data_IF_857555591769
#
_entry.id   IF_857555591769
#
_cell.length_a   1.000
_cell.length_b   1.000
_cell.length_c   1.000
_cell.angle_alpha   90.00
_cell.angle_beta   90.00
_cell.angle_gamma   90.00
#
_symmetry.space_group_name_H-M   'P 1'
#
loop_
_entity.id
_entity.type
_entity.pdbx_description
1 polymer ?
#
# COMPACT_ATOMS: atom_id res chain seq x y z
N UNK A 1 -40.79 -54.18 36.43
CA UNK A 1 -39.98 -53.98 35.25
C UNK A 1 -40.26 -52.46 34.93
N UNK A 2 -39.33 -51.58 35.00
CA UNK A 2 -39.18 -50.49 34.83
C UNK A 2 -38.32 -50.13 34.54
N UNK A 3 -38.52 -49.66 32.94
CA UNK A 3 -37.80 -49.19 32.07
C UNK A 3 -37.27 -48.06 32.05
N UNK A 4 -36.04 -47.22 32.53
CA UNK A 4 -35.67 -45.92 32.85
C UNK A 4 -35.42 -45.30 31.12
N UNK A 5 -35.52 -44.35 30.34
CA UNK A 5 -35.53 -44.00 29.01
C UNK A 5 -34.06 -42.59 29.57
N UNK A 6 -33.17 -43.50 29.20
CA UNK A 6 -32.08 -42.23 29.17
C UNK A 6 -31.71 -41.36 28.05
N UNK A 7 -32.22 -40.18 28.36
CA UNK A 7 -32.34 -39.29 27.44
C UNK A 7 -30.82 -39.04 27.35
N UNK A 8 -30.01 -39.14 26.51
CA UNK A 8 -28.75 -38.48 25.81
C UNK A 8 -28.85 -37.09 25.18
N UNK A 9 -28.74 -35.93 25.67
CA UNK A 9 -28.76 -35.16 24.95
C UNK A 9 -27.23 -34.95 24.48
N UNK A 10 -27.23 -34.96 23.41
CA UNK A 10 -26.11 -34.18 22.37
C UNK A 10 -25.70 -33.31 22.40
N UNK A 11 -25.07 -32.57 23.73
CA UNK A 11 -24.67 -31.53 23.31
C UNK A 11 -23.21 -31.26 22.32
N UNK A 12 -23.83 -30.52 21.34
CA UNK A 12 -23.10 -30.56 20.21
C UNK A 12 -21.85 -28.88 20.45
N UNK A 13 -20.78 -29.74 21.32
CA UNK A 13 -19.85 -28.92 21.79
C UNK A 13 -18.94 -28.42 20.28
N UNK A 14 -19.37 -27.37 19.63
CA UNK A 14 -18.50 -26.76 18.67
C UNK A 14 -16.85 -26.51 19.47
N UNK A 15 -15.93 -27.39 18.58
CA UNK A 15 -14.89 -27.36 19.35
C UNK A 15 -14.39 -25.99 18.50
N UNK A 16 -14.34 -24.58 18.87
CA UNK A 16 -13.63 -23.71 18.62
C UNK A 16 -12.13 -24.20 19.13
N UNK A 17 -11.52 -24.48 17.70
CA UNK A 17 -10.18 -24.71 18.05
C UNK A 17 -9.59 -23.35 18.12
N UNK A 18 -9.47 -23.25 19.14
CA UNK A 18 -8.28 -22.23 19.84
C UNK A 18 -6.81 -21.72 18.28
N UNK A 19 -7.38 -21.44 17.94
CA UNK A 19 -5.65 -20.97 16.66
C UNK A 19 -5.00 -20.44 17.21
N UNK A 20 -3.82 -21.12 18.01
CA UNK A 20 -2.67 -20.41 18.62
C UNK A 20 -1.84 -19.82 17.83
N UNK A 21 -1.11 -18.46 18.13
CA UNK A 21 -0.11 -18.04 17.09
C UNK A 21 0.63 -18.35 16.87
N UNK A 22 0.20 -18.93 15.72
CA UNK A 22 1.74 -19.24 14.91
C UNK A 22 2.56 -18.18 14.66
N UNK A 23 3.81 -18.49 13.91
CA UNK A 23 5.14 -17.39 13.79
C UNK A 23 4.73 -15.82 13.01
N UNK A 24 4.11 -16.04 12.15
CA UNK A 24 3.19 -14.91 11.74
C UNK A 24 2.11 -13.91 12.02
N UNK A 25 1.48 -14.61 13.12
CA UNK A 25 0.22 -14.38 13.86
C UNK A 25 0.98 -14.11 15.36
N UNK A 26 2.15 -13.76 15.34
CA UNK A 26 2.71 -13.27 17.23
C UNK A 26 1.95 -11.72 17.51
N UNK A 27 1.65 -10.96 17.83
CA UNK A 27 1.37 -9.83 18.81
C UNK A 27 2.48 -8.95 19.01
N UNK A 28 3.72 -9.98 19.39
CA UNK A 28 5.09 -9.76 20.13
C UNK A 28 6.19 -9.39 19.18
N UNK A 29 5.87 -9.39 17.68
CA UNK A 29 6.31 -8.95 16.38
C UNK A 29 6.14 -7.67 16.61
N UNK A 30 5.34 -7.03 17.11
CA UNK A 30 5.40 -5.41 17.03
C UNK A 30 5.46 -4.92 18.46
N UNK A 31 5.13 -5.42 19.56
CA UNK A 31 5.72 -5.04 21.03
C UNK A 31 5.76 -6.27 21.57
N UNK A 32 6.49 -6.42 22.77
CA UNK A 32 6.19 -7.56 23.60
C UNK A 32 5.41 -7.75 24.92
N UNK A 33 5.03 -6.11 25.06
CA UNK A 33 4.18 -5.67 26.47
C UNK A 33 2.96 -5.50 26.55
N UNK A 34 2.33 -5.89 25.13
CA UNK A 34 1.37 -5.78 24.90
C UNK A 34 0.06 -6.39 26.06
N UNK A 35 -1.19 -5.77 26.60
CA UNK A 35 -1.95 -6.36 27.05
C UNK A 35 -2.95 -7.32 26.33
N UNK A 36 -2.71 -8.93 26.91
CA UNK A 36 -4.04 -9.92 26.48
C UNK A 36 -4.76 -10.12 27.13
N UNK A 37 -5.51 -9.81 28.63
CA UNK A 37 -6.72 -9.87 28.85
C UNK A 37 -7.56 -8.69 28.38
N UNK A 38 -8.66 -10.10 27.67
CA UNK A 38 -9.97 -9.10 26.64
C UNK A 38 -10.36 -8.15 27.82
N UNK A 39 -10.66 -8.50 28.89
CA UNK A 39 -11.33 -7.28 29.85
C UNK A 39 -10.53 -6.15 30.33
N UNK A 40 -9.27 -6.07 29.88
CA UNK A 40 -8.38 -5.26 30.51
C UNK A 40 -8.03 -4.27 29.06
N UNK A 41 -8.85 -4.67 27.66
CA UNK A 41 -7.84 -3.68 26.59
C UNK A 41 -9.43 -3.02 26.43
N UNK A 42 -9.21 -1.88 25.80
CA UNK A 42 -10.39 -0.73 25.58
C UNK A 42 -10.99 -1.43 24.48
N UNK A 43 -12.35 -1.36 24.54
CA UNK A 43 -13.51 -1.54 23.69
C UNK A 43 -13.67 -0.89 22.57
N UNK A 44 -13.18 0.46 23.02
CA UNK A 44 -13.03 1.49 21.56
C UNK A 44 -11.74 2.55 21.42
N UNK A 45 -11.16 3.14 20.87
CA UNK A 45 -10.46 4.18 20.82
C UNK A 45 -9.88 4.66 19.27
N UNK A 46 -9.40 5.88 19.73
CA UNK A 46 -9.43 6.68 18.23
C UNK A 46 -7.94 7.78 18.47
N UNK A 47 -7.11 7.86 17.55
CA UNK A 47 -5.82 8.28 17.75
C UNK A 47 -6.07 9.92 17.70
N UNK A 48 -5.30 10.29 18.19
CA UNK A 48 -5.44 12.06 19.06
C UNK A 48 -4.85 12.62 17.12
N UNK A 49 -4.06 12.16 16.82
CA UNK A 49 -3.61 12.60 15.77
C UNK A 49 -4.00 12.13 14.37
N UNK A 50 -4.68 12.29 13.42
CA UNK A 50 -5.52 11.37 12.33
C UNK A 50 -4.28 11.57 11.47
N UNK A 51 -4.02 10.36 10.94
CA UNK A 51 -3.06 10.54 9.63
C UNK A 51 -3.44 11.30 8.26
N UNK A 52 -3.08 12.27 7.57
CA UNK A 52 -3.80 13.12 6.75
C UNK A 52 -3.80 12.36 5.46
N UNK A 53 -4.88 12.88 4.59
CA UNK A 53 -5.45 12.03 3.52
C UNK A 53 -4.55 12.35 2.38
N UNK A 54 -4.66 11.48 1.38
CA UNK A 54 -3.73 11.72 0.47
C UNK A 54 -4.34 10.79 -0.83
N UNK A 55 -3.51 10.58 -2.25
CA UNK A 55 -3.65 10.15 -3.39
C UNK A 55 -2.53 8.74 -2.98
N UNK A 56 -2.75 7.35 -3.77
CA UNK A 56 -1.65 6.72 -3.69
C UNK A 56 -1.27 7.01 -5.05
N UNK A 57 -1.03 7.70 -5.64
CA UNK A 57 -0.66 8.09 -7.19
C UNK A 57 -0.35 6.86 -8.03
N UNK A 58 -1.61 6.81 -8.57
CA UNK A 58 -1.95 5.52 -9.31
C UNK A 58 -0.70 5.02 -10.64
N UNK A 59 -0.05 3.93 -10.51
CA UNK A 59 0.56 3.39 -11.72
C UNK A 59 0.08 4.20 -13.01
N UNK A 60 -1.17 3.65 -13.40
CA UNK A 60 -1.91 3.90 -14.49
C UNK A 60 -2.04 5.60 -14.78
N UNK A 61 -1.94 6.21 -13.82
CA UNK A 61 -2.00 7.33 -14.02
C UNK A 61 -0.48 8.45 -14.33
N UNK A 62 0.52 7.46 -14.06
CA UNK A 62 2.43 7.66 -13.97
C UNK A 62 2.89 8.19 -12.98
N UNK A 63 1.70 8.13 -11.82
CA UNK A 63 2.02 7.99 -10.04
C UNK A 63 2.52 9.19 -9.78
N UNK A 64 3.75 9.92 -9.42
CA UNK A 64 3.82 11.48 -9.30
C UNK A 64 4.36 11.83 -10.52
N UNK A 65 4.11 11.73 -11.81
CA UNK A 65 4.52 12.39 -12.83
C UNK A 65 2.70 12.95 -13.16
N UNK A 66 1.85 12.74 -12.57
CA UNK A 66 0.46 12.99 -12.90
C UNK A 66 0.36 14.77 -12.53
N UNK A 67 0.40 15.48 -12.87
CA UNK A 67 -0.21 16.79 -13.05
C UNK A 67 -1.68 16.92 -12.51
N UNK A 68 -1.66 16.76 -11.38
CA UNK A 68 -2.84 16.88 -10.54
C UNK A 68 -4.23 18.16 -10.14
N UNK A 69 -2.94 19.03 -10.62
CA UNK A 69 -3.43 20.47 -10.70
C UNK A 69 -3.90 21.03 -12.60
N UNK A 70 -3.72 20.19 -13.31
CA UNK A 70 -4.28 20.16 -14.80
C UNK A 70 -5.35 19.85 -15.58
N UNK A 71 -6.32 20.83 -15.58
CA UNK A 71 -7.00 20.67 -16.03
C UNK A 71 -7.10 20.54 -17.78
N UNK A 72 -7.65 19.17 -18.13
CA UNK A 72 -7.72 19.01 -19.67
C UNK A 72 -9.08 18.46 -19.84
N UNK A 73 -9.65 18.39 -21.23
CA UNK A 73 -10.15 17.24 -21.70
C UNK A 73 -10.02 16.10 -22.33
N UNK A 74 -8.81 15.75 -22.14
CA UNK A 74 -7.54 14.55 -22.91
C UNK A 74 -7.05 14.04 -21.58
N UNK A 75 -7.22 12.98 -21.32
CA UNK A 75 -6.72 12.45 -19.96
C UNK A 75 -5.40 11.99 -19.75
N UNK A 76 -5.14 11.56 -21.19
CA UNK A 76 -3.51 11.15 -21.38
C UNK A 76 -2.45 12.39 -21.49
N UNK A 77 -3.30 13.54 -21.79
CA UNK A 77 -2.49 15.01 -21.54
C UNK A 77 -1.80 15.32 -20.21
N UNK A 78 -2.20 14.62 -18.78
CA UNK A 78 -2.16 14.88 -17.42
C UNK A 78 -0.61 14.10 -17.61
N UNK A 79 0.04 12.75 -18.16
CA UNK A 79 0.55 12.30 -17.80
C UNK A 79 1.57 11.87 -18.74
N UNK A 80 1.09 11.85 -19.90
CA UNK A 80 1.72 12.09 -21.35
C UNK A 80 2.19 13.05 -22.35
N UNK A 81 2.56 14.39 -21.28
CA UNK A 81 3.22 15.84 -21.38
C UNK A 81 4.77 15.30 -22.27
N UNK A 82 5.07 16.30 -22.80
CA UNK A 82 6.27 16.13 -23.16
C UNK A 82 7.30 16.33 -22.20
N UNK A 83 8.68 16.40 -22.29
CA UNK A 83 9.87 16.78 -20.98
C UNK A 83 10.16 18.13 -21.17
N UNK A 84 10.05 18.92 -20.64
CA UNK A 84 10.22 20.47 -20.96
C UNK A 84 11.48 20.66 -21.10
N UNK A 85 12.25 21.69 -22.06
CA UNK A 85 13.51 22.37 -22.04
C UNK A 85 14.06 23.30 -20.59
N UNK A 86 14.98 22.48 -19.65
CA UNK A 86 15.00 23.06 -18.73
C UNK A 86 15.49 24.67 -19.17
N UNK A 87 16.41 24.96 -20.12
CA UNK A 87 17.00 26.36 -20.49
C UNK A 87 16.41 27.33 -20.89
N UNK A 88 14.98 26.83 -21.47
CA UNK A 88 13.59 27.91 -21.56
C UNK A 88 12.36 27.05 -21.24
N UNK A 89 12.72 27.70 -19.76
CA UNK A 89 10.84 27.81 -19.33
C UNK A 89 9.79 28.55 -19.68
N UNK A 90 10.19 29.66 -20.10
CA UNK A 90 9.33 31.28 -20.09
C UNK A 90 8.28 30.73 -21.06
N UNK A 91 7.10 31.25 -19.76
CA UNK A 91 6.03 30.95 -19.92
C UNK A 91 4.95 29.66 -19.60
N UNK A 92 6.20 28.98 -18.88
CA UNK A 92 5.37 27.79 -18.28
C UNK A 92 5.21 27.93 -17.03
N UNK A 93 3.49 27.35 -16.81
CA UNK A 93 2.79 27.61 -15.92
C UNK A 93 3.41 26.71 -14.91
N UNK A 94 4.39 26.87 -13.71
CA UNK A 94 4.98 25.95 -12.81
C UNK A 94 3.61 25.40 -11.87
N UNK A 95 2.86 25.91 -11.78
CA UNK A 95 1.70 25.96 -10.77
C UNK A 95 1.14 23.97 -11.62
N UNK A 96 0.99 24.08 -12.63
CA UNK A 96 0.28 22.49 -13.34
C UNK A 96 1.31 21.86 -13.46
N UNK A 97 2.36 21.89 -13.27
CA UNK A 97 2.98 20.45 -13.68
C UNK A 97 3.31 19.53 -12.16
N UNK A 98 3.42 18.62 -12.49
CA UNK A 98 3.58 17.67 -12.01
C UNK A 98 4.45 17.24 -10.70
N UNK A 99 4.17 16.73 -9.82
CA UNK A 99 5.33 16.67 -8.28
C UNK A 99 6.54 16.66 -8.99
N UNK A 100 7.10 15.60 -9.68
CA UNK A 100 8.25 15.18 -10.22
C UNK A 100 8.87 16.00 -11.25
N UNK A 101 8.46 16.55 -11.64
CA UNK A 101 8.68 17.93 -12.87
C UNK A 101 9.25 18.92 -12.01
N UNK A 102 8.18 19.58 -10.96
CA UNK A 102 8.49 20.86 -9.93
C UNK A 102 9.51 19.95 -9.38
N UNK A 103 9.75 19.18 -8.84
CA UNK A 103 11.02 18.82 -8.14
C UNK A 103 12.49 18.56 -8.67
N UNK A 104 12.54 18.51 -10.12
CA UNK A 104 13.57 18.44 -10.93
C UNK A 104 14.05 19.75 -11.41
N UNK A 105 12.99 20.72 -11.71
CA UNK A 105 13.10 22.07 -11.51
C UNK A 105 13.57 22.79 -10.35
N UNK A 106 13.13 22.09 -9.23
CA UNK A 106 13.43 22.87 -7.98
C UNK A 106 15.27 22.75 -7.96
N UNK A 107 15.39 21.65 -8.37
CA UNK A 107 17.10 20.96 -8.13
C UNK A 107 17.85 21.94 -9.61
N UNK A 108 16.94 22.41 -10.57
CA UNK A 108 17.74 22.54 -11.73
C UNK A 108 18.27 21.24 -12.46
N UNK A 109 17.49 19.74 -12.09
CA UNK A 109 18.55 18.82 -12.71
C UNK A 109 17.64 18.57 -14.23
N UNK A 110 18.88 18.84 -15.21
CA UNK A 110 18.79 19.06 -16.55
C UNK A 110 18.38 17.67 -17.17
N UNK A 111 18.60 16.64 -16.25
CA UNK A 111 18.21 15.11 -16.77
C UNK A 111 16.78 14.98 -16.92
N UNK A 112 16.13 15.42 -15.65
CA UNK A 112 14.86 15.13 -15.09
C UNK A 112 14.71 14.07 -14.60
N UNK A 113 15.32 13.30 -13.30
CA UNK A 113 16.22 12.25 -13.57
C UNK A 113 14.83 11.91 -12.53
N UNK A 114 13.97 12.67 -11.61
CA UNK A 114 12.67 12.22 -11.20
C UNK A 114 11.30 11.75 -11.67
N UNK A 115 11.06 12.61 -12.93
CA UNK A 115 10.36 12.15 -13.83
C UNK A 115 10.70 11.40 -14.44
N UNK A 116 11.88 10.84 -15.24
CA UNK A 116 12.03 9.80 -15.90
C UNK A 116 12.11 8.64 -15.18
N UNK A 117 13.10 8.79 -13.87
CA UNK A 117 12.39 7.77 -13.45
C UNK A 117 11.06 7.29 -12.76
N UNK A 118 10.54 8.06 -12.55
CA UNK A 118 8.95 7.37 -11.93
C UNK A 118 7.96 7.13 -13.45
N UNK A 119 8.11 7.62 -14.72
CA UNK A 119 7.57 7.52 -16.11
C UNK A 119 8.17 6.25 -16.24
N UNK A 120 9.43 5.74 -15.94
CA UNK A 120 10.15 4.06 -16.14
C UNK A 120 9.18 3.29 -15.51
N UNK A 121 9.38 4.01 -13.99
CA UNK A 121 8.61 2.62 -12.99
C UNK A 121 7.30 2.70 -13.16
N UNK A 122 6.79 3.46 -13.74
CA UNK A 122 5.09 3.29 -13.94
C UNK A 122 4.91 2.54 -14.92
N UNK A 123 5.70 2.86 -16.33
CA UNK A 123 5.74 2.44 -17.29
C UNK A 123 4.52 2.78 -18.08
N UNK A 124 3.99 4.53 -17.47
CA UNK A 124 2.97 5.23 -18.01
C UNK A 124 3.32 5.72 -19.54
N UNK A 125 4.05 5.68 -20.43
CA UNK A 125 4.28 6.10 -21.33
C UNK A 125 4.07 5.06 -22.18
N UNK A 126 3.85 3.92 -22.17
CA UNK A 126 3.40 2.40 -22.78
C UNK A 126 1.95 3.18 -23.70
N UNK A 127 0.98 3.91 -22.89
CA UNK A 127 -0.30 3.80 -22.71
C UNK A 127 -0.28 5.03 -23.51
N UNK A 128 0.88 5.85 -24.30
CA UNK A 128 0.06 7.14 -24.72
C UNK A 128 0.49 7.00 -26.16
N UNK A 129 -0.45 6.91 -27.03
CA UNK A 129 0.07 7.17 -28.21
C UNK A 129 0.82 7.87 -28.77
N UNK A 130 1.56 7.82 -29.48
CA UNK A 130 2.71 8.66 -30.07
C UNK A 130 4.03 8.81 -29.32
N UNK A 131 4.16 8.03 -28.23
CA UNK A 131 5.08 8.11 -27.25
C UNK A 131 6.21 7.10 -28.13
N UNK A 132 7.77 7.14 -28.05
CA UNK A 132 8.66 6.29 -28.43
C UNK A 132 8.51 4.96 -27.74
N UNK A 133 7.82 4.62 -26.79
CA UNK A 133 7.37 3.50 -26.07
C UNK A 133 6.33 3.27 -26.45
N UNK A 134 5.61 3.81 -27.00
CA UNK A 134 3.59 3.28 -27.33
C UNK A 134 4.11 1.67 -27.45
N UNK A 135 2.95 1.07 -26.77
CA UNK A 135 2.69 -0.24 -26.99
C UNK A 135 1.26 -0.67 -26.90
N UNK A 136 0.29 -0.87 -28.33
CA UNK A 136 -0.89 -1.23 -28.41
C UNK A 136 -1.34 -1.97 -27.55
N UNK A 137 -2.46 -1.76 -26.53
CA UNK A 137 -2.99 -2.86 -25.75
C UNK A 137 -2.18 -2.99 -24.74
N UNK A 138 -1.16 -2.27 -24.14
CA UNK A 138 -0.60 -1.90 -23.25
C UNK A 138 -1.84 -1.47 -21.97
N UNK A 139 -1.75 -2.88 -20.65
CA UNK A 139 -2.61 -1.85 -19.55
C UNK A 139 -1.85 -2.16 -18.61
N UNK A 140 -2.05 -1.02 -17.76
CA UNK A 140 -1.57 -0.75 -16.25
C UNK A 140 -2.87 -0.91 -15.37
N UNK A 141 -2.54 -2.22 -14.68
CA UNK A 141 -3.54 -2.33 -13.40
C UNK A 141 -3.83 -0.76 -12.79
N UNK A 142 -5.47 -0.74 -12.85
CA UNK A 142 -5.79 0.55 -11.99
C UNK A 142 -5.43 0.59 -10.29
N UNK A 143 -4.87 -0.50 -9.68
CA UNK A 143 -5.08 -0.42 -8.37
C UNK A 143 -3.42 -0.84 -7.95
N UNK A 144 -2.71 -0.78 -9.04
CA UNK A 144 -1.51 -0.37 -8.53
C UNK A 144 -0.97 1.12 -8.73
N UNK A 145 0.29 1.05 -7.61
CA UNK A 145 0.69 2.62 -7.24
C UNK A 145 1.35 2.38 -5.84
N UNK A 146 1.23 4.04 -5.13
CA UNK A 146 1.99 3.57 -3.85
C UNK A 146 1.24 3.80 -2.73
N UNK A 147 0.47 3.04 -2.55
CA UNK A 147 -0.42 2.89 -1.50
C UNK A 147 0.52 2.43 -0.11
N UNK A 148 1.85 1.58 -0.40
CA UNK A 148 2.64 0.71 0.46
C UNK A 148 3.74 2.59 1.03
N UNK A 149 3.53 3.13 -0.08
CA UNK A 149 4.62 4.22 0.96
C UNK A 149 3.93 5.69 1.62
N UNK A 150 2.59 5.93 0.63
CA UNK A 150 1.40 6.46 1.14
C UNK A 150 1.07 6.31 2.65
N UNK A 151 0.98 5.24 2.78
CA UNK A 151 0.17 5.10 4.17
C UNK A 151 1.31 5.18 5.25
N UNK A 152 2.10 4.83 5.35
CA UNK A 152 3.30 4.96 6.41
C UNK A 152 3.54 6.22 6.42
N UNK A 153 3.81 6.86 5.55
CA UNK A 153 4.37 8.64 4.98
C UNK A 153 3.01 9.61 6.00
N UNK A 154 2.00 9.05 5.99
CA UNK A 154 0.54 9.40 6.77
C UNK A 154 1.14 9.12 8.34
N UNK A 155 1.79 8.71 8.75
CA UNK A 155 2.12 7.84 10.04
C UNK A 155 3.42 8.96 10.76
N UNK A 156 4.37 8.69 9.70
CA UNK A 156 5.53 9.49 10.16
C UNK A 156 5.38 11.01 9.72
N UNK A 157 5.26 11.55 8.58
CA UNK A 157 5.17 13.09 8.87
C UNK A 157 3.94 13.62 9.41
N UNK A 158 4.34 14.74 9.74
CA UNK A 158 2.86 16.00 9.66
C UNK A 158 2.23 16.28 8.51
N UNK A 159 1.06 16.70 8.14
CA UNK A 159 0.37 16.81 7.13
C UNK A 159 1.16 18.04 6.34
N UNK A 160 1.81 17.88 5.09
CA UNK A 160 2.45 18.67 4.58
C UNK A 160 1.53 20.35 3.90
N UNK A 161 1.68 21.34 4.35
CA UNK A 161 1.17 22.59 4.00
C UNK A 161 2.07 22.11 1.86
N UNK A 162 1.04 23.92 1.20
CA UNK A 162 1.53 24.23 0.17
C UNK A 162 3.14 25.00 0.66
N UNK A 163 4.21 25.20 -0.12
CA UNK A 163 4.77 25.86 -0.03
C UNK A 163 5.74 26.75 -1.51
N UNK A 164 6.37 28.20 -0.92
CA UNK A 164 6.62 28.26 -2.53
C UNK A 164 8.57 28.48 -1.69
N UNK A 165 9.34 28.13 -2.63
CA UNK A 165 10.32 27.95 -3.15
C UNK A 165 11.36 28.58 -4.22
N UNK A 166 12.39 29.08 -3.66
CA UNK A 166 13.82 29.27 -4.98
C UNK A 166 14.50 28.27 -5.55
N UNK A 167 13.68 27.86 -6.65
CA UNK A 167 14.42 26.82 -7.18
C UNK A 167 16.37 27.08 -7.74
N UNK A 168 16.61 25.95 -8.08
CA UNK A 168 18.23 26.40 -8.75
C UNK A 168 18.55 27.43 -9.14
N UNK A 169 17.58 27.53 -10.80
CA UNK A 169 17.48 28.15 -11.54
C UNK A 169 17.39 30.10 -10.83
N UNK A 170 16.92 30.11 -10.00
CA UNK A 170 16.20 31.27 -9.20
C UNK A 170 15.17 31.56 -9.40
N UNK A 171 14.58 31.44 -9.98
CA UNK A 171 12.90 31.34 -10.04
C UNK A 171 12.16 30.71 -8.88
N UNK A 172 10.83 31.38 -8.38
CA UNK A 172 9.84 30.55 -7.83
C UNK A 172 9.13 29.38 -8.12
N UNK A 173 8.90 28.52 -7.57
CA UNK A 173 8.13 27.46 -7.37
C UNK A 173 7.13 27.08 -6.74
N UNK A 174 5.84 26.91 -6.64
CA UNK A 174 4.79 26.88 -5.77
C UNK A 174 4.63 25.29 -5.64
N UNK A 175 4.84 24.92 -4.65
CA UNK A 175 4.49 23.27 -4.51
C UNK A 175 2.65 23.24 -3.44
N UNK A 176 2.62 23.03 -4.29
CA UNK A 176 0.78 23.15 -3.44
C UNK A 176 1.01 21.84 -2.43
N UNK A 177 0.08 21.38 -1.63
CA UNK A 177 0.15 20.16 -0.63
C UNK A 177 0.46 19.12 -1.29
N UNK A 178 -0.45 18.79 -2.32
CA UNK A 178 -0.53 17.60 -2.78
C UNK A 178 0.79 17.11 -3.64
N UNK A 179 1.46 18.34 -4.05
CA UNK A 179 2.91 17.79 -4.52
C UNK A 179 3.54 17.50 -3.42
N UNK A 180 3.67 18.42 -2.57
CA UNK A 180 4.51 17.76 -0.81
C UNK A 180 3.85 16.54 -0.59
N UNK A 181 2.64 16.06 -0.43
CA UNK A 181 2.03 14.69 -0.11
C UNK A 181 3.08 13.81 -1.02
N UNK A 182 3.00 14.11 -2.44
CA UNK A 182 3.70 13.34 -3.19
C UNK A 182 4.80 12.93 -2.79
N UNK A 183 5.53 14.29 -2.98
CA UNK A 183 7.22 13.92 -2.91
C UNK A 183 7.66 13.38 -1.35
N UNK A 184 6.69 13.08 -0.41
CA UNK A 184 7.09 12.54 0.80
C UNK A 184 6.75 10.78 0.74
N UNK A 185 5.65 10.46 0.12
CA UNK A 185 5.18 9.34 -0.13
C UNK A 185 6.36 8.79 -1.28
N UNK A 186 6.87 9.38 -1.99
CA UNK A 186 7.76 8.76 -3.07
C UNK A 186 9.45 9.08 -2.33
N UNK A 187 9.72 10.10 -1.55
CA UNK A 187 10.39 9.89 -0.73
C UNK A 187 10.59 8.42 0.36
N UNK A 188 9.36 7.81 1.05
CA UNK A 188 9.20 6.80 1.47
C UNK A 188 9.38 5.66 0.64
N UNK A 189 9.05 5.65 -0.44
CA UNK A 189 8.84 4.69 -1.36
C UNK A 189 10.62 4.05 -2.23
N UNK A 190 11.54 5.14 -2.17
CA UNK A 190 12.58 5.34 -2.16
C UNK A 190 13.42 4.78 -0.90
N UNK A 191 13.12 5.16 -0.35
CA UNK A 191 14.04 4.80 1.12
C UNK A 191 12.98 3.93 2.54
N UNK A 192 12.67 2.89 2.18
CA UNK A 192 11.27 2.23 2.61
C UNK A 192 12.11 2.15 4.29
N UNK A 193 11.83 2.15 5.16
CA UNK A 193 12.14 1.76 6.76
C UNK A 193 12.11 0.36 7.09
N UNK A 194 12.15 0.11 8.37
CA UNK A 194 12.27 -1.29 8.43
C UNK A 194 10.75 -1.43 8.83
N UNK A 195 9.82 -2.20 8.88
CA UNK A 195 8.46 -2.80 8.95
C UNK A 195 8.21 -4.40 10.10
N UNK A 196 7.25 -4.04 10.61
CA UNK A 196 6.93 -5.38 11.29
C UNK A 196 5.73 -5.37 10.70
N UNK A 197 5.51 -6.91 10.74
CA UNK A 197 4.24 -7.67 10.29
C UNK A 197 3.66 -8.58 11.05
N UNK A 198 2.22 -8.95 10.77
CA UNK A 198 0.83 -9.61 11.23
C UNK A 198 0.38 -10.00 10.52
N UNK A 199 0.65 -11.46 10.30
CA UNK A 199 -0.03 -12.22 9.61
C UNK A 199 1.10 -12.01 8.06
N UNK A 200 0.44 -13.07 7.05
CA UNK A 200 0.96 -13.48 5.76
C UNK A 200 0.21 -13.19 4.54
N UNK A 201 0.49 -13.28 3.56
CA UNK A 201 -0.63 -13.09 2.41
C UNK A 201 -0.16 -15.15 1.82
N UNK A 202 -1.25 -15.27 1.53
CA UNK A 202 -1.48 -16.95 0.79
C UNK A 202 -1.55 -16.35 -0.46
N UNK A 203 -0.38 -16.66 -1.68
CA UNK A 203 -0.13 -16.34 -3.03
C UNK A 203 -0.57 -17.90 -3.59
N UNK A 204 -1.19 -18.79 -2.80
CA UNK A 204 -1.24 -20.13 -3.60
C UNK A 204 -2.54 -20.53 -3.76
N UNK A 205 -2.74 -21.03 -4.76
CA UNK A 205 -4.21 -22.10 -5.59
C UNK A 205 -4.07 -23.24 -5.61
N UNK A 206 -4.85 -24.00 -5.32
CA UNK A 206 -4.99 -25.55 -5.67
C UNK A 206 -5.04 -25.83 -7.02
N UNK A 207 -5.84 -24.68 -7.77
CA UNK A 207 -6.00 -24.82 -9.32
C UNK A 207 -4.73 -24.51 -9.94
N UNK A 208 -3.95 -23.18 -9.54
CA UNK A 208 -2.97 -22.62 -10.31
C UNK A 208 -1.87 -23.59 -9.98
N UNK A 209 -1.95 -24.38 -8.69
CA UNK A 209 -0.37 -25.47 -8.46
C UNK A 209 -0.91 -26.76 -9.20
N UNK A 210 -1.94 -27.36 -9.83
CA UNK A 210 -1.81 -28.30 -10.28
C UNK A 210 -1.92 -28.30 -11.91
N UNK A 211 -2.14 -26.84 -12.56
CA UNK A 211 -1.89 -26.31 -13.82
C UNK A 211 -0.72 -26.78 -14.26
N UNK A 212 0.54 -25.81 -12.83
CA UNK A 212 1.85 -25.35 -13.00
C UNK A 212 2.19 -27.40 -12.77
N UNK A 213 1.86 -27.88 -12.34
CA UNK A 213 3.06 -28.96 -12.43
C UNK A 213 2.05 -30.41 -13.89
N UNK A 214 1.02 -29.95 -14.08
CA UNK A 214 0.78 -30.25 -15.89
C UNK A 214 1.01 -29.34 -16.90
N UNK A 215 1.76 -28.42 -16.67
CA UNK A 215 2.86 -27.63 -17.97
C UNK A 215 4.31 -28.46 -17.61
N UNK A 216 4.41 -28.91 -16.50
CA UNK A 216 5.50 -28.96 -16.54
C UNK A 216 6.92 -27.88 -15.48
N UNK A 217 5.89 -26.89 -15.19
CA UNK A 217 6.72 -25.83 -14.64
C UNK A 217 7.00 -25.84 -13.37
N UNK A 218 6.49 -26.85 -12.41
CA UNK A 218 7.13 -27.50 -10.89
C UNK A 218 7.54 -29.13 -11.13
N UNK A 219 7.94 -29.37 -10.36
CA UNK A 219 7.93 -31.47 -9.88
C UNK A 219 6.52 -31.53 -9.36
N UNK A 220 6.96 -32.68 -8.72
CA UNK A 220 5.35 -33.29 -8.08
C UNK A 220 6.00 -32.95 -7.14
N UNK A 221 7.26 -33.18 -6.38
CA UNK A 221 7.64 -32.93 -5.23
C UNK A 221 7.75 -31.28 -4.38
N UNK A 222 7.80 -30.63 -5.67
CA UNK A 222 7.45 -28.67 -5.99
C UNK A 222 6.24 -28.92 -4.84
N UNK A 223 5.01 -29.23 -5.98
CA UNK A 223 3.54 -29.22 -5.49
C UNK A 223 3.57 -29.95 -4.51
N UNK A 224 4.09 -31.09 -3.83
CA UNK A 224 3.70 -31.49 -2.66
C UNK A 224 4.21 -30.93 -1.31
N UNK A 225 5.06 -29.97 -1.49
CA UNK A 225 5.86 -28.99 -0.61
C UNK A 225 4.62 -27.77 -0.60
N UNK A 226 3.82 -27.11 -1.90
CA UNK A 226 3.06 -25.93 -1.92
C UNK A 226 1.81 -26.02 -1.45
N UNK A 227 1.18 -27.74 -1.72
CA UNK A 227 0.11 -28.13 -1.20
C UNK A 227 0.17 -28.39 0.28
N UNK A 228 1.49 -28.33 0.90
CA UNK A 228 0.97 -28.41 2.20
C UNK A 228 1.27 -26.96 2.89
N UNK A 229 2.33 -26.14 2.36
CA UNK A 229 1.73 -24.79 2.61
C UNK A 229 0.86 -24.10 2.48
N UNK A 230 -0.11 -24.48 1.58
CA UNK A 230 -1.28 -23.77 1.18
C UNK A 230 -2.55 -24.84 2.39
N UNK A 231 -1.90 -25.55 2.92
CA UNK A 231 -3.33 -25.80 4.10
C UNK A 231 -2.49 -25.69 5.86
N UNK A 232 -1.43 -24.86 5.88
CA UNK A 232 -0.44 -24.72 6.33
C UNK A 232 -0.61 -23.06 7.13
N UNK A 233 0.06 -22.33 8.20
CA UNK A 233 -0.52 -21.54 9.10
C UNK A 233 -0.21 -20.33 8.32
N UNK A 234 0.86 -20.33 6.94
CA UNK A 234 0.86 -19.11 6.45
C UNK A 234 -0.29 -19.17 5.54
N UNK A 235 -1.29 -19.70 4.96
CA UNK A 235 -2.27 -19.57 4.53
C UNK A 235 -3.54 -19.27 5.41
N UNK A 236 -3.51 -19.44 6.46
CA UNK A 236 -4.76 -19.72 7.86
C UNK A 236 -5.12 -18.11 7.37
N UNK A 237 -4.29 -16.98 7.14
CA UNK A 237 -4.28 -15.53 7.08
C UNK A 237 -4.35 -14.92 8.56
N UNK A 238 -5.03 -13.60 8.51
CA UNK A 238 -4.44 -13.10 10.01
C UNK A 238 -5.41 -13.62 11.14
N UNK A 239 -4.77 -14.06 12.35
CA UNK A 239 -5.53 -14.30 13.35
C UNK A 239 -6.25 -13.59 13.99
N UNK A 240 -7.59 -13.19 14.05
CA UNK A 240 -8.54 -12.44 14.94
C UNK A 240 -8.03 -11.89 16.07
N UNK A 241 -7.62 -12.94 17.17
CA UNK A 241 -7.21 -12.80 18.29
C UNK A 241 -5.67 -11.76 18.57
N UNK A 242 -5.05 -12.11 17.53
CA UNK A 242 -3.77 -11.46 17.62
C UNK A 242 -3.93 -10.21 16.86
N UNK A 243 -4.94 -10.13 15.66
CA UNK A 243 -4.86 -8.74 15.36
C UNK A 243 -5.64 -7.43 16.22
N UNK A 244 -6.52 -8.41 17.40
CA UNK A 244 -7.22 -7.89 18.21
C UNK A 244 -6.13 -6.60 18.97
N UNK A 245 -5.79 -7.67 19.75
CA UNK A 245 -4.70 -7.40 20.87
C UNK A 245 -3.36 -6.49 20.04
N UNK A 246 -3.15 -6.15 18.57
CA UNK A 246 -2.31 -5.18 18.38
C UNK A 246 -3.14 -3.78 18.02
N UNK A 247 -4.62 -3.75 17.53
CA UNK A 247 -5.33 -2.85 17.41
C UNK A 247 -5.54 -2.15 18.56
N UNK A 248 -5.96 -2.96 19.52
CA UNK A 248 -6.47 -2.42 20.91
C UNK A 248 -5.37 -1.88 21.73
N UNK A 249 -4.16 -2.22 21.36
CA UNK A 249 -3.02 -1.63 22.28
C UNK A 249 -2.14 -0.40 21.62
N UNK A 250 -2.60 -0.83 20.17
CA UNK A 250 -1.35 -0.07 19.50
C UNK A 250 -2.34 1.39 19.71
N UNK A 251 -3.80 1.47 19.24
CA UNK A 251 -4.46 2.69 19.05
C UNK A 251 -4.74 3.55 20.95
N UNK A 252 -4.75 2.62 21.95
CA UNK A 252 -4.43 2.75 23.75
C UNK A 252 -3.20 3.72 23.36
N UNK A 253 -1.99 3.50 22.93
CA UNK A 253 -0.79 4.08 22.35
C UNK A 253 -0.49 5.43 21.84
N UNK A 254 -1.79 5.59 21.39
CA UNK A 254 -1.81 6.59 19.94
C UNK A 254 -0.73 6.33 19.19
N UNK A 255 -0.79 5.04 18.61
CA UNK A 255 0.00 4.86 17.76
C UNK A 255 -0.63 3.91 16.70
N UNK A 256 -0.36 4.50 15.59
CA UNK A 256 -1.15 3.81 13.99
C UNK A 256 -0.14 2.92 13.63
N UNK A 257 -0.98 1.87 12.79
CA UNK A 257 -0.14 1.05 12.24
C UNK A 257 -0.98 0.96 10.50
N UNK A 258 -0.28 0.21 9.76
CA UNK A 258 -0.83 0.12 8.22
C UNK A 258 -1.37 -1.46 8.29
N UNK A 259 -2.95 -1.15 7.22
CA UNK A 259 -3.34 -2.35 7.40
C UNK A 259 -4.00 -2.76 6.16
N UNK A 260 -3.71 -4.02 5.41
CA UNK A 260 -4.33 -4.34 3.85
C UNK A 260 -5.66 -4.61 3.80
N UNK A 261 -6.71 -3.96 3.73
CA UNK A 261 -8.48 -3.43 3.86
C UNK A 261 -8.65 -4.59 3.11
N UNK A 262 -8.13 -5.16 1.88
CA UNK A 262 -8.55 -5.90 0.77
C UNK A 262 -8.09 -7.73 1.45
N UNK A 263 -8.94 -8.69 0.76
CA UNK A 263 -8.32 -9.97 0.93
C UNK A 263 -8.24 -10.72 -0.21
N UNK A 264 -7.97 -10.34 -1.26
CA UNK A 264 -8.49 -10.27 -3.05
C UNK A 264 -6.67 -10.52 -2.84
N UNK A 265 -6.47 -10.19 -4.80
CA UNK A 265 -5.33 -10.06 -5.52
C UNK A 265 -4.40 -8.62 -5.07
N UNK A 266 -5.58 -7.94 -4.91
CA UNK A 266 -5.16 -6.58 -5.17
C UNK A 266 -4.85 -5.97 -3.63
N UNK A 267 -3.59 -5.00 -3.59
CA UNK A 267 -3.11 -4.78 -1.99
C UNK A 267 -3.69 -2.76 -1.40
N UNK A 268 -4.26 -3.03 -0.86
CA UNK A 268 -5.11 -1.74 -0.30
C UNK A 268 -4.37 -1.08 1.07
N UNK A 269 -3.39 -0.58 1.50
CA UNK A 269 -2.78 -0.23 2.19
C UNK A 269 -3.23 1.23 3.16
N UNK A 270 -4.18 0.72 4.03
CA UNK A 270 -4.58 2.30 4.87
C UNK A 270 -4.00 2.48 6.02
N UNK A 271 -3.80 3.48 7.02
CA UNK A 271 -3.56 3.64 8.15
C UNK A 271 -4.78 3.68 8.73
N UNK A 272 -4.76 2.74 9.72
CA UNK A 272 -5.70 2.83 10.75
C UNK A 272 -6.23 4.13 11.87
N UNK A 273 -7.18 4.60 12.12
CA UNK A 273 -7.60 5.64 13.05
C UNK A 273 -7.88 5.61 14.25
N UNK A 274 -8.56 4.32 14.15
CA UNK A 274 -9.32 3.96 15.52
C UNK A 274 -10.66 2.69 15.05
N UNK A 275 -11.22 2.42 16.41
CA UNK A 275 -11.93 0.90 16.54
C UNK A 275 -13.01 1.23 17.10
N UNK A 276 -14.44 0.53 17.51
CA UNK A 276 -15.40 0.81 18.00
C UNK A 276 -15.93 -0.82 18.71
#
# INVERSE_FOLDING_TARGET
>A
MKFFLLIIALFSLHAHSFSSWDEFNKPGQFATDYEKNLGSLPSKGQLSVIPWSGDYWPTDKGGITFRWNQYTSKKHERFGYPILDMDNLKGVDTSKLSPAEKWDIYLGDKEWSMTRFERNRTGIMKTVPGSSSFVAGFEIPYWEGLCHAWAPATLVYEEPGAISVKGALGHEIEFGSSDMKALLTMFMHINPGESKFLGSRCNLSKKDLKEKLERGEITADEYGHQLTELVGPSCEGVNAGAFHIVLANQIKRDESFVVDVTRDQEVWNQAVVGFS
#
